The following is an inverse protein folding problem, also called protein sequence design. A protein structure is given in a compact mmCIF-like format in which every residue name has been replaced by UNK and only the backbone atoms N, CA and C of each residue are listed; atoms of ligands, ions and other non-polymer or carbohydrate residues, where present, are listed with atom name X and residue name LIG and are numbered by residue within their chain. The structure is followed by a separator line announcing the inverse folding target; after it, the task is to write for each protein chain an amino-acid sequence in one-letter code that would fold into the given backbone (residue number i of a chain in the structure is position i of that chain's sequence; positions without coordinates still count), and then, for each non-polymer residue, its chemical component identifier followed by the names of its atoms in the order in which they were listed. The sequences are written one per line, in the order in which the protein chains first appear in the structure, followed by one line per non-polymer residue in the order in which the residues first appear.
data_IF_781405225369
#
_entry.id   IF_781405225369
#
_cell.length_a   1.000
_cell.length_b   1.000
_cell.length_c   1.000
_cell.angle_alpha   90.00
_cell.angle_beta   90.00
_cell.angle_gamma   90.00
#
_symmetry.space_group_name_H-M   'P 1'
#
loop_
_entity.id
_entity.type
_entity.pdbx_description
1 polymer ?
#
# COMPACT_ATOMS: atom_id res chain seq x y z
N UNK A 1 14.92 -74.11 2.45
CA UNK A 1 13.81 -73.48 3.07
C UNK A 1 14.57 -72.03 3.02
N UNK A 2 14.15 -71.60 2.19
CA UNK A 2 14.24 -70.10 1.36
C UNK A 2 13.32 -69.35 2.12
N UNK A 3 13.81 -68.34 2.90
CA UNK A 3 12.79 -67.22 3.16
C UNK A 3 12.71 -66.18 2.47
N UNK A 4 11.72 -65.49 1.81
CA UNK A 4 11.15 -64.76 1.20
C UNK A 4 11.22 -63.45 1.93
N UNK A 5 11.74 -62.36 1.12
CA UNK A 5 12.20 -61.16 2.00
C UNK A 5 10.35 -60.68 1.87
N UNK A 6 9.88 -60.17 3.19
CA UNK A 6 9.00 -59.33 3.67
C UNK A 6 9.07 -57.99 2.78
N UNK A 7 8.43 -57.23 1.84
CA UNK A 7 8.50 -56.24 0.93
C UNK A 7 7.71 -54.93 1.98
N UNK A 8 8.09 -54.88 2.67
CA UNK A 8 7.26 -53.77 3.73
C UNK A 8 7.04 -52.17 2.59
N UNK A 9 6.25 -52.39 1.83
CA UNK A 9 6.18 -51.28 0.74
C UNK A 9 4.35 -50.29 2.01
N UNK A 10 4.26 -49.47 1.92
CA UNK A 10 3.19 -48.89 2.98
C UNK A 10 1.82 -49.22 1.94
N UNK A 11 1.16 -49.46 3.01
CA UNK A 11 -0.32 -50.29 2.60
C UNK A 11 -0.51 -48.41 1.72
N UNK A 12 -1.17 -47.99 0.44
CA UNK A 12 -1.47 -46.79 -0.17
C UNK A 12 -2.28 -45.65 0.64
N UNK A 13 -3.09 -46.31 1.66
CA UNK A 13 -3.83 -45.57 2.92
C UNK A 13 -2.92 -44.93 3.34
N UNK A 14 -1.76 -45.73 4.15
CA UNK A 14 -1.07 -44.74 4.90
C UNK A 14 -0.19 -43.72 4.21
N UNK A 15 0.37 -43.86 2.96
CA UNK A 15 0.88 -42.93 2.17
C UNK A 15 -0.16 -41.35 2.25
N UNK A 16 -1.39 -41.37 1.50
CA UNK A 16 -2.44 -40.79 1.65
C UNK A 16 -1.68 -39.92 2.81
N UNK A 17 -1.96 -40.69 4.11
CA UNK A 17 -2.17 -39.66 4.90
C UNK A 17 -1.10 -39.22 5.80
N UNK A 18 0.31 -39.28 5.25
CA UNK A 18 1.57 -38.82 5.45
C UNK A 18 1.58 -37.76 4.38
N UNK A 19 1.23 -37.95 3.29
CA UNK A 19 1.06 -36.76 2.33
C UNK A 19 0.50 -35.79 2.91
N UNK A 20 -0.79 -36.45 3.50
CA UNK A 20 -1.57 -35.03 4.05
C UNK A 20 -0.86 -34.02 5.21
N UNK A 21 -0.20 -34.80 6.26
CA UNK A 21 0.52 -34.43 7.08
C UNK A 21 1.63 -33.86 7.18
N UNK A 22 2.61 -33.99 5.89
CA UNK A 22 3.64 -33.35 5.51
C UNK A 22 2.99 -32.24 5.00
N UNK A 23 1.92 -32.12 4.75
CA UNK A 23 1.84 -30.92 3.63
C UNK A 23 0.97 -29.93 4.75
N UNK A 24 0.15 -30.25 5.72
CA UNK A 24 -0.26 -29.77 6.79
C UNK A 24 0.85 -28.93 7.08
N UNK A 25 1.86 -29.30 7.65
CA UNK A 25 3.22 -29.10 8.42
C UNK A 25 4.28 -27.74 7.20
N UNK A 26 3.95 -28.01 6.05
CA UNK A 26 4.69 -27.27 5.23
C UNK A 26 3.84 -25.85 5.56
N UNK A 27 2.12 -26.18 5.27
CA UNK A 27 1.19 -25.15 5.32
C UNK A 27 1.97 -24.03 6.97
N UNK A 28 1.79 -24.98 7.95
CA UNK A 28 2.16 -24.54 9.43
C UNK A 28 2.95 -23.58 9.12
N UNK A 29 4.29 -24.08 8.59
CA UNK A 29 5.72 -23.46 8.15
C UNK A 29 5.84 -22.28 7.83
N UNK A 30 5.22 -22.34 6.07
CA UNK A 30 4.94 -20.93 5.41
C UNK A 30 4.21 -20.19 6.18
N UNK A 31 3.00 -20.24 6.92
CA UNK A 31 2.34 -19.09 7.75
C UNK A 31 3.47 -18.52 8.77
N UNK A 32 3.96 -19.80 9.38
CA UNK A 32 5.08 -18.96 10.45
C UNK A 32 6.09 -18.00 10.08
N UNK A 33 6.38 -18.22 8.84
CA UNK A 33 7.62 -17.88 7.92
C UNK A 33 7.34 -16.23 7.92
N UNK A 34 8.27 -15.09 8.18
CA UNK A 34 8.26 -13.93 8.34
C UNK A 34 8.64 -13.28 7.15
N UNK A 35 9.97 -14.36 6.25
CA UNK A 35 10.40 -13.90 5.23
C UNK A 35 10.07 -14.90 4.13
N UNK A 36 9.39 -14.48 2.46
CA UNK A 36 9.18 -15.96 1.49
C UNK A 36 9.74 -15.11 0.38
N UNK A 37 10.72 -16.66 0.05
CA UNK A 37 11.05 -16.36 -1.34
C UNK A 37 10.19 -15.28 -2.62
N UNK A 38 10.67 -14.55 -3.35
CA UNK A 38 10.15 -13.77 -4.65
C UNK A 38 10.15 -15.20 -6.06
N UNK A 39 9.58 -15.83 -6.22
CA UNK A 39 9.68 -16.67 -7.78
C UNK A 39 10.45 -15.43 -8.73
N UNK A 40 11.44 -15.93 -8.87
CA UNK A 40 12.05 -15.49 -10.33
C UNK A 40 11.16 -15.06 -12.17
N UNK A 41 10.13 -16.34 -11.63
CA UNK A 41 9.70 -16.82 -12.73
C UNK A 41 8.25 -15.59 -12.96
N UNK A 42 7.59 -15.31 -11.74
CA UNK A 42 6.56 -14.59 -11.66
C UNK A 42 6.30 -13.10 -12.64
N UNK A 43 5.32 -12.68 -13.29
CA UNK A 43 5.40 -11.92 -13.85
C UNK A 43 4.72 -10.29 -12.96
N UNK A 44 5.52 -9.72 -12.05
CA UNK A 44 5.14 -8.95 -10.77
C UNK A 44 6.01 -7.19 -12.23
N UNK A 45 5.71 -6.41 -11.65
CA UNK A 45 5.74 -4.82 -11.72
C UNK A 45 6.76 -4.62 -10.99
N UNK A 46 7.10 -5.16 -9.56
CA UNK A 46 8.27 -4.70 -9.01
C UNK A 46 9.48 -5.17 -9.38
N UNK A 47 10.67 -4.36 -9.28
CA UNK A 47 11.70 -4.90 -9.90
C UNK A 47 12.47 -5.93 -9.21
N UNK A 48 13.30 -6.45 -9.92
CA UNK A 48 14.24 -7.78 -9.27
C UNK A 48 15.16 -7.93 -8.34
N UNK A 49 15.10 -6.70 -7.48
CA UNK A 49 16.29 -6.31 -6.92
C UNK A 49 16.39 -7.21 -5.70
N UNK A 50 15.12 -7.81 -5.35
CA UNK A 50 15.38 -8.78 -3.78
C UNK A 50 14.74 -10.31 -4.51
N UNK A 51 15.74 -10.77 -3.55
CA UNK A 51 15.41 -12.41 -3.81
C UNK A 51 13.99 -12.92 -2.60
N UNK A 52 13.66 -11.89 -2.08
CA UNK A 52 12.47 -12.25 -0.69
C UNK A 52 12.30 -11.20 -0.46
N UNK A 53 10.95 -11.22 0.25
CA UNK A 53 10.03 -10.24 0.89
C UNK A 53 9.56 -10.20 2.51
N UNK A 54 9.28 -9.43 3.02
CA UNK A 54 8.86 -9.83 4.35
C UNK A 54 7.24 -10.16 4.65
N UNK A 55 6.60 -11.03 4.96
CA UNK A 55 5.32 -11.70 4.60
C UNK A 55 5.00 -11.16 6.04
N UNK A 56 3.91 -10.14 5.81
CA UNK A 56 2.87 -9.00 6.49
C UNK A 56 2.08 -10.44 7.20
N UNK A 57 1.57 -10.19 8.58
CA UNK A 57 0.84 -10.78 9.97
C UNK A 57 -0.76 -10.19 8.94
N UNK A 58 -0.62 -9.36 7.80
CA UNK A 58 -2.00 -9.36 7.86
C UNK A 58 -2.72 -9.65 6.64
N UNK A 59 -1.25 -10.38 5.50
CA UNK A 59 -1.68 -10.90 4.49
C UNK A 59 -2.13 -11.63 4.64
N UNK A 60 -1.99 -12.60 5.85
CA UNK A 60 -3.14 -14.21 5.88
C UNK A 60 -4.47 -13.80 6.32
N UNK A 61 -5.14 -13.03 6.94
CA UNK A 61 -6.21 -12.36 7.13
C UNK A 61 -6.64 -11.83 5.88
N UNK A 62 -6.14 -10.82 5.14
CA UNK A 62 -6.50 -10.91 3.82
C UNK A 62 -6.89 -11.55 2.76
N UNK A 63 -5.77 -12.71 3.02
CA UNK A 63 -5.83 -13.54 1.79
C UNK A 63 -7.02 -14.99 1.88
N UNK A 64 -7.56 -14.83 3.25
CA UNK A 64 -8.06 -16.29 3.77
C UNK A 64 -9.55 -15.37 3.63
N UNK A 65 -10.16 -13.89 3.48
CA UNK A 65 -11.16 -13.56 3.28
C UNK A 65 -11.23 -13.14 2.08
N UNK A 66 -10.50 -13.30 0.96
CA UNK A 66 -10.31 -13.26 -0.55
C UNK A 66 -10.76 -13.94 -0.92
N UNK A 67 -10.35 -15.23 -0.58
CA UNK A 67 -10.95 -16.61 -1.16
C UNK A 67 -11.81 -16.82 -0.45
N UNK A 68 -12.41 -16.55 0.73
CA UNK A 68 -14.14 -16.90 1.35
C UNK A 68 -15.00 -16.22 0.27
N UNK A 69 -14.76 -14.82 -0.10
CA UNK A 69 -15.45 -14.38 -1.08
C UNK A 69 -15.63 -14.97 -2.88
N UNK A 70 -14.73 -15.53 -2.80
CA UNK A 70 -14.07 -16.08 -4.16
C UNK A 70 -15.01 -17.39 -4.49
N UNK A 71 -14.91 -18.29 -3.02
CA UNK A 71 -15.23 -19.69 -2.82
C UNK A 71 -16.65 -19.66 -2.57
N UNK A 72 -17.23 -18.88 -1.98
CA UNK A 72 -18.76 -18.71 -1.53
C UNK A 72 -19.26 -18.33 -2.61
N UNK A 73 -19.13 -17.96 -3.44
CA UNK A 73 -19.61 -17.50 -4.85
C UNK A 73 -20.34 -15.97 -4.87
N UNK A 74 -20.19 -15.41 -3.51
CA UNK A 74 -20.60 -14.48 -2.93
C UNK A 74 -19.80 -13.04 -3.78
N UNK A 75 -18.62 -12.98 -4.60
CA UNK A 75 -17.79 -12.49 -5.79
C UNK A 75 -16.99 -13.51 -6.91
N UNK A 76 -16.97 -12.78 -7.91
CA UNK A 76 -16.29 -13.44 -9.17
C UNK A 76 -15.14 -12.40 -9.56
N UNK A 77 -14.62 -11.06 -8.50
CA UNK A 77 -13.77 -10.45 -9.13
C UNK A 77 -13.28 -10.05 -7.86
N UNK A 78 -12.48 -10.13 -7.16
CA UNK A 78 -11.78 -8.89 -6.12
C UNK A 78 -10.71 -8.28 -6.23
N UNK A 79 -10.85 -6.42 -6.39
CA UNK A 79 -9.84 -5.62 -6.59
C UNK A 79 -9.13 -4.97 -5.09
N UNK A 80 -8.37 -5.65 -4.84
CA UNK A 80 -7.15 -5.47 -3.62
C UNK A 80 -6.48 -4.29 -4.48
N UNK A 81 -6.79 -2.94 -3.63
CA UNK A 81 -6.18 -1.75 -4.09
C UNK A 81 -5.45 -0.92 -2.53
N UNK A 82 -4.95 0.48 -2.56
CA UNK A 82 -4.61 0.82 -1.36
C UNK A 82 -3.56 1.99 -1.76
N UNK A 83 -2.80 1.83 -0.73
CA UNK A 83 -1.75 3.34 -0.79
C UNK A 83 -0.81 2.72 -1.95
N UNK A 84 -0.34 4.08 -2.83
CA UNK A 84 1.00 3.48 -3.68
C UNK A 84 2.13 2.55 -2.88
N UNK A 85 2.79 1.45 -3.17
CA UNK A 85 3.53 1.42 -2.99
C UNK A 85 3.52 0.10 -1.59
N UNK A 86 2.20 0.14 -0.93
CA UNK A 86 1.61 -0.40 0.36
C UNK A 86 2.12 -1.96 0.54
N UNK A 87 2.56 -2.48 -1.03
CA UNK A 87 3.13 -4.00 -1.18
C UNK A 87 1.85 -4.69 -1.72
N UNK A 88 1.33 -4.14 -2.66
CA UNK A 88 0.29 -4.97 -3.32
C UNK A 88 1.10 -5.85 -4.07
N UNK A 89 1.63 -5.67 -4.92
CA UNK A 89 2.66 -6.53 -5.80
C UNK A 89 3.21 -7.92 -4.75
N UNK A 90 3.67 -7.70 -3.47
CA UNK A 90 4.13 -8.84 -2.81
C UNK A 90 3.24 -9.19 -2.39
N UNK A 91 2.02 -9.07 -1.92
CA UNK A 91 0.71 -9.49 -1.40
C UNK A 91 0.56 -11.12 -2.60
N UNK A 92 0.42 -10.26 -3.70
CA UNK A 92 0.29 -11.23 -5.05
C UNK A 92 0.74 -12.51 -4.81
N UNK A 93 2.21 -11.87 -4.91
CA UNK A 93 3.18 -12.81 -4.34
C UNK A 93 2.61 -13.94 -3.50
N UNK A 94 2.52 -13.37 -2.08
CA UNK A 94 2.11 -13.84 -1.04
C UNK A 94 0.91 -15.02 -1.59
N UNK A 95 -0.26 -14.73 -2.04
CA UNK A 95 -1.15 -15.04 -2.54
C UNK A 95 -1.10 -16.39 -3.65
N UNK A 96 0.29 -16.18 -4.65
CA UNK A 96 0.41 -17.14 -5.41
C UNK A 96 0.72 -18.10 -4.69
N UNK A 97 2.14 -17.45 -4.13
CA UNK A 97 2.60 -18.85 -2.68
C UNK A 97 1.31 -19.63 -2.36
N UNK A 98 1.01 -18.92 -1.33
CA UNK A 98 0.04 -19.87 -0.36
C UNK A 98 -1.20 -20.34 -1.23
N UNK A 99 -1.61 -20.21 -2.32
CA UNK A 99 -2.80 -20.93 -3.09
C UNK A 99 -2.04 -22.21 -3.57
N UNK A 100 -0.99 -22.40 -4.01
CA UNK A 100 -0.28 -23.33 -4.88
C UNK A 100 -0.15 -24.43 -3.55
N UNK A 101 0.46 -24.21 -2.75
CA UNK A 101 0.69 -25.28 -1.15
C UNK A 101 -0.40 -25.29 -0.71
N UNK A 102 -1.66 -24.25 -0.38
CA UNK A 102 -3.06 -25.19 -0.22
C UNK A 102 -4.00 -25.83 -1.53
N UNK A 103 -3.70 -25.45 -2.91
CA UNK A 103 -4.07 -26.27 -3.69
C UNK A 103 -3.13 -26.68 -4.99
N UNK A 104 -2.30 -27.94 -4.73
CA UNK A 104 -1.24 -28.54 -5.72
C UNK A 104 -2.08 -29.11 -6.89
N UNK A 105 -3.54 -29.05 -6.87
CA UNK A 105 -4.15 -29.96 -8.22
C UNK A 105 -4.66 -28.43 -8.88
N UNK A 106 -4.67 -27.54 -8.51
CA UNK A 106 -5.56 -26.44 -8.87
C UNK A 106 -4.49 -25.86 -9.92
N UNK A 107 -4.79 -24.88 -10.88
CA UNK A 107 -4.37 -23.68 -11.77
C UNK A 107 -4.06 -22.63 -11.32
N UNK A 108 -2.92 -21.61 -11.21
CA UNK A 108 -2.93 -20.23 -10.68
C UNK A 108 -2.21 -19.68 -12.02
N UNK A 109 -3.08 -18.83 -12.60
CA UNK A 109 -2.61 -17.93 -13.80
C UNK A 109 -1.89 -16.65 -12.98
N UNK A 110 -1.00 -16.08 -13.28
CA UNK A 110 -0.76 -14.57 -13.22
C UNK A 110 -0.18 -13.95 -13.92
N UNK A 111 -0.59 -12.39 -14.26
CA UNK A 111 -0.84 -11.54 -15.28
C UNK A 111 -0.39 -10.22 -15.20
N UNK A 112 0.56 -9.73 -15.62
CA UNK A 112 0.95 -8.11 -14.98
C UNK A 112 0.71 -7.14 -16.63
N UNK A 113 0.07 -6.52 -15.93
CA UNK A 113 -0.47 -5.14 -16.67
C UNK A 113 0.35 -3.75 -16.80
N UNK A 114 0.63 -2.93 -17.49
CA UNK A 114 1.36 -1.62 -17.44
C UNK A 114 0.45 -0.76 -16.40
N UNK A 115 0.80 0.98 -16.99
CA UNK A 115 -0.56 1.65 -16.10
C UNK A 115 -1.10 2.10 -17.62
N UNK A 116 -1.14 1.33 -18.72
CA UNK A 116 -2.08 1.95 -20.00
C UNK A 116 -2.71 0.46 -20.08
N UNK A 117 -2.90 -0.40 -18.99
CA UNK A 117 -3.74 -1.35 -18.85
C UNK A 117 -3.29 -2.82 -20.29
N UNK A 118 -1.80 -2.78 -20.33
CA UNK A 118 -1.22 -2.98 -21.76
C UNK A 118 -0.59 -4.39 -20.85
N UNK A 119 -0.80 -5.58 -21.64
CA UNK A 119 -0.45 -6.98 -20.95
C UNK A 119 0.75 -6.80 -21.39
N UNK A 120 1.89 -7.13 -20.46
CA UNK A 120 3.05 -7.22 -20.03
C UNK A 120 3.36 -8.72 -20.26
N UNK A 121 3.47 -9.22 -19.50
CA UNK A 121 3.38 -11.07 -19.50
C UNK A 121 1.88 -11.99 -18.67
N UNK A 122 2.35 -13.11 -19.58
CA UNK A 122 1.44 -14.48 -18.52
C UNK A 122 2.72 -15.56 -18.69
N UNK A 123 1.75 -15.97 -17.83
CA UNK A 123 2.13 -17.59 -17.54
C UNK A 123 1.09 -18.57 -17.74
N UNK A 124 0.87 -19.44 -18.24
CA UNK A 124 0.06 -20.69 -19.02
C UNK A 124 -0.51 -21.64 -17.69
N UNK A 125 -1.63 -22.05 -17.23
CA UNK A 125 -1.62 -23.41 -16.90
C UNK A 125 -3.07 -23.73 -16.55
N UNK A 126 -3.18 -24.91 -17.01
CA UNK A 126 -4.58 -25.23 -17.37
C UNK A 126 -5.12 -25.84 -16.10
N UNK A 127 -6.50 -25.49 -15.94
CA UNK A 127 -7.44 -26.28 -14.42
C UNK A 127 -8.54 -25.02 -14.49
N UNK A 128 -9.17 -25.87 -13.67
CA UNK A 128 -9.73 -24.64 -12.24
C UNK A 128 -9.29 -23.44 -11.85
N UNK A 129 -8.56 -22.18 -12.62
CA UNK A 129 -7.80 -21.39 -12.42
C UNK A 129 -8.10 -19.96 -12.00
N UNK A 130 -7.85 -19.95 -10.55
CA UNK A 130 -7.59 -18.52 -10.12
C UNK A 130 -6.70 -17.37 -11.06
N UNK A 131 -7.17 -16.09 -11.85
CA UNK A 131 -5.84 -15.24 -12.17
C UNK A 131 -5.30 -14.36 -11.12
N UNK A 132 -4.42 -14.22 -10.91
CA UNK A 132 -3.91 -13.10 -10.41
C UNK A 132 -3.37 -11.92 -11.01
N UNK A 133 -3.49 -10.87 -10.79
CA UNK A 133 -3.37 -9.86 -11.92
C UNK A 133 -2.54 -8.52 -11.59
N UNK A 134 -1.64 -8.03 -11.38
CA UNK A 134 -0.68 -7.00 -11.16
C UNK A 134 -1.04 -5.85 -12.11
N UNK A 135 -1.70 -4.97 -11.82
CA UNK A 135 -1.96 -3.94 -12.13
C UNK A 135 -3.80 -3.66 -12.67
N UNK A 136 -3.81 -2.96 -14.01
CA UNK A 136 -5.57 -3.33 -13.93
C UNK A 136 -5.11 -3.44 -15.51
N UNK A 137 -6.21 -4.93 -15.54
CA UNK A 137 -6.42 -5.27 -16.89
C UNK A 137 -7.32 -4.43 -17.48
N UNK A 138 -7.07 -4.01 -19.02
CA UNK A 138 -8.18 -3.45 -20.21
C UNK A 138 -9.75 -4.26 -20.25
N UNK A 139 -9.53 -5.51 -20.22
CA UNK A 139 -10.80 -6.09 -20.51
C UNK A 139 -10.53 -7.27 -19.32
N UNK A 140 -11.58 -7.59 -19.13
CA UNK A 140 -11.47 -8.43 -18.09
C UNK A 140 -10.45 -9.96 -18.19
N UNK A 141 -10.04 -10.90 -17.26
CA UNK A 141 -9.36 -11.75 -18.03
C UNK A 141 -10.19 -12.85 -18.12
N UNK A 142 -9.57 -13.91 -19.03
CA UNK A 142 -10.60 -14.99 -19.52
C UNK A 142 -11.29 -15.52 -18.13
N UNK A 143 -10.57 -15.53 -17.07
CA UNK A 143 -11.26 -16.72 -16.11
C UNK A 143 -12.29 -15.98 -15.45
N UNK A 144 -13.09 -16.94 -14.90
CA UNK A 144 -14.24 -16.77 -13.76
C UNK A 144 -13.70 -16.32 -12.76
N UNK A 145 -12.58 -16.07 -11.96
CA UNK A 145 -12.22 -15.61 -10.81
C UNK A 145 -10.98 -15.46 -10.52
N UNK A 146 -10.83 -13.84 -10.23
CA UNK A 146 -9.91 -13.20 -10.34
C UNK A 146 -9.53 -12.36 -9.64
N UNK A 147 -7.99 -11.99 -8.73
CA UNK A 147 -8.00 -11.20 -8.18
C UNK A 147 -7.02 -9.97 -8.56
N UNK A 148 -7.10 -8.65 -8.36
CA UNK A 148 -6.56 -7.85 -9.09
C UNK A 148 -5.80 -6.98 -8.07
N UNK A 149 -4.58 -6.77 -8.25
CA UNK A 149 -4.07 -5.87 -8.08
C UNK A 149 -3.29 -4.89 -7.82
N UNK A 150 -4.33 -3.29 -7.35
CA UNK A 150 -4.32 -2.09 -8.36
C UNK A 150 -3.83 -0.79 -7.44
N UNK A 151 -3.29 0.15 -7.72
CA UNK A 151 -3.82 1.28 -7.29
C UNK A 151 -5.22 2.23 -7.77
N UNK A 152 -5.37 2.90 -6.43
CA UNK A 152 -6.84 3.44 -6.43
C UNK A 152 -7.17 4.05 -7.51
N UNK A 153 -8.01 4.09 -8.66
CA UNK A 153 -7.86 4.83 -9.64
C UNK A 153 -9.90 4.96 -9.59
N UNK A 154 -10.67 5.63 -9.69
CA UNK A 154 -11.85 6.63 -9.31
C UNK A 154 -12.03 6.45 -10.70
N UNK A 155 -11.25 6.49 -12.12
CA UNK A 155 -12.06 6.51 -13.11
C UNK A 155 -12.61 5.44 -13.89
N UNK A 156 -11.83 4.28 -13.26
CA UNK A 156 -12.01 2.82 -13.95
C UNK A 156 -12.66 1.98 -12.96
N UNK A 157 -12.36 2.44 -11.70
CA UNK A 157 -13.39 1.76 -10.75
C UNK A 157 -14.71 1.49 -11.15
N UNK A 158 -15.25 2.83 -11.96
CA UNK A 158 -16.45 2.75 -12.41
C UNK A 158 -16.81 1.41 -12.94
N UNK A 159 -15.76 1.00 -14.13
CA UNK A 159 -15.72 0.57 -14.86
C UNK A 159 -16.05 -1.30 -14.59
N UNK A 160 -15.46 -1.41 -13.88
CA UNK A 160 -15.42 -2.79 -12.98
C UNK A 160 -16.48 -3.04 -11.94
N UNK A 161 -16.57 -1.50 -11.18
CA UNK A 161 -18.12 -1.90 -10.31
C UNK A 161 -19.36 -2.37 -10.96
N UNK A 162 -19.27 -2.39 -12.35
CA UNK A 162 -20.50 -2.77 -13.42
C UNK A 162 -20.78 -4.27 -13.32
N UNK A 163 -19.44 -4.52 -12.89
CA UNK A 163 -19.29 -6.46 -13.04
C UNK A 163 -20.15 -6.93 -12.11
N UNK A 164 -20.69 -7.65 -12.19
CA UNK A 164 -21.87 -8.46 -11.29
C UNK A 164 -20.53 -9.30 -10.41
N UNK A 165 -21.13 -8.81 -9.18
CA UNK A 165 -19.95 -9.54 -8.04
C UNK A 165 -18.37 -9.52 -7.78
N UNK A 166 -18.18 -7.72 -8.17
CA UNK A 166 -16.78 -6.86 -7.73
C UNK A 166 -16.92 -6.58 -6.43
N UNK A 167 -15.78 -6.90 -5.55
CA UNK A 167 -15.53 -6.45 -4.74
C UNK A 167 -14.57 -5.90 -4.60
N UNK A 168 -14.31 -4.79 -4.11
CA UNK A 168 -12.92 -3.76 -3.34
C UNK A 168 -12.75 -3.74 -2.37
N UNK A 169 -11.54 -4.24 -1.61
CA UNK A 169 -10.82 -4.35 -0.60
C UNK A 169 -9.59 -3.36 -0.64
N UNK A 170 -9.22 -2.99 0.28
CA UNK A 170 -7.66 -2.07 0.83
C UNK A 170 -7.20 -2.99 1.56
N UNK A 171 -5.76 -3.01 1.37
CA UNK A 171 -4.44 -3.59 2.14
C UNK A 171 -4.17 -2.28 3.08
N UNK A 172 -3.91 -2.89 4.22
CA UNK A 172 -3.64 -1.76 5.47
C UNK A 172 -2.34 -1.30 5.25
N UNK A 173 -2.34 -0.02 5.99
CA UNK A 173 -1.14 0.52 5.72
C UNK A 173 0.12 0.06 6.67
N UNK A 174 0.92 -0.14 6.87
CA UNK A 174 2.31 -0.48 7.16
C UNK A 174 2.56 0.41 8.66
N UNK A 175 2.84 0.11 9.60
CA UNK A 175 2.81 0.75 11.00
C UNK A 175 4.41 1.53 11.10
N UNK A 176 5.13 2.00 11.75
CA UNK A 176 6.41 1.90 12.08
C UNK A 176 6.82 0.76 12.93
N UNK A 177 6.56 0.14 13.89
CA UNK A 177 7.16 -1.22 14.32
C UNK A 177 7.21 -2.48 13.12
N UNK A 178 6.10 -2.51 12.36
CA UNK A 178 5.82 -3.25 11.16
C UNK A 178 7.35 -3.35 10.24
N UNK A 179 7.90 -1.91 10.20
CA UNK A 179 8.45 -1.39 8.97
C UNK A 179 9.87 -1.59 9.82
N UNK A 180 10.30 -1.46 11.14
CA UNK A 180 11.24 -2.02 11.58
C UNK A 180 11.53 -3.93 11.68
N UNK A 181 10.54 -4.02 12.24
CA UNK A 181 10.47 -5.75 11.81
C UNK A 181 10.77 -6.53 10.82
N UNK A 182 10.73 -5.81 9.54
CA UNK A 182 10.58 -6.22 8.46
C UNK A 182 12.25 -5.83 7.79
N UNK A 183 12.60 -4.32 8.28
CA UNK A 183 13.81 -4.56 8.01
C UNK A 183 15.08 -4.70 9.04
N UNK A 184 14.91 -5.51 9.95
CA UNK A 184 15.70 -6.36 10.74
C UNK A 184 15.74 -7.07 9.95
N UNK A 185 14.31 -8.18 10.01
CA UNK A 185 14.36 -9.37 9.23
C UNK A 185 14.96 -9.38 7.78
N UNK A 186 15.10 -8.43 7.36
CA UNK A 186 15.78 -8.40 5.73
C UNK A 186 16.94 -8.04 6.12
N UNK A 187 17.41 -7.58 6.94
CA UNK A 187 19.12 -7.29 6.98
C UNK A 187 19.37 -6.14 6.75
N UNK A 188 18.04 -4.84 6.81
CA UNK A 188 18.18 -3.70 6.20
C UNK A 188 19.02 -2.58 6.82
N UNK A 189 18.65 -2.70 8.34
CA UNK A 189 19.33 -1.78 9.39
C UNK A 189 20.66 -1.62 9.30
N UNK A 190 21.64 -2.85 9.08
CA UNK A 190 23.10 -2.41 8.83
C UNK A 190 23.57 -1.70 7.40
N UNK A 191 22.93 -2.17 6.46
CA UNK A 191 23.01 -1.24 5.19
C UNK A 191 22.54 -0.16 4.68
N UNK A 192 21.43 0.66 6.15
CA UNK A 192 21.20 1.74 6.00
C UNK A 192 22.47 2.91 6.25
N UNK A 193 22.87 3.34 5.33
CA UNK A 193 24.01 4.86 5.30
C UNK A 193 23.66 5.92 5.78
N UNK A 194 23.97 6.88 6.99
CA UNK A 194 23.53 8.05 7.05
C UNK A 194 23.30 8.86 6.22
N UNK A 195 22.40 9.69 6.59
CA UNK A 195 21.94 10.88 5.39
C UNK A 195 23.62 11.91 5.25
N UNK A 196 23.33 12.13 3.85
CA UNK A 196 24.40 13.16 3.44
C UNK A 196 24.05 14.59 4.24
N UNK A 197 24.84 15.65 4.39
CA UNK A 197 23.98 17.06 4.97
C UNK A 197 22.74 17.75 3.99
N UNK A 198 23.54 17.02 2.91
CA UNK A 198 22.79 17.78 1.33
C UNK A 198 21.57 17.07 1.67
N UNK A 199 20.77 16.00 1.80
CA UNK A 199 19.56 15.23 2.01
C UNK A 199 19.05 15.73 3.56
N UNK A 200 20.02 15.89 4.69
CA UNK A 200 19.55 16.58 5.44
C UNK A 200 18.77 18.11 5.49
N UNK A 201 19.38 18.56 4.61
CA UNK A 201 19.03 20.08 4.67
C UNK A 201 17.55 20.01 4.01
N UNK A 202 17.95 19.22 2.90
CA UNK A 202 16.40 19.20 1.90
C UNK A 202 15.07 18.52 3.03
N UNK A 203 14.87 17.90 3.74
CA UNK A 203 14.48 17.63 4.56
C UNK A 203 13.92 18.78 5.77
N UNK A 204 14.50 19.75 5.46
CA UNK A 204 14.03 21.01 6.22
C UNK A 204 14.39 21.32 7.97
N UNK A 205 15.17 21.46 8.16
CA UNK A 205 15.50 21.31 9.40
C UNK A 205 15.43 22.64 10.21
N UNK A 206 14.83 23.60 9.50
CA UNK A 206 14.57 25.13 10.12
C UNK A 206 12.98 25.28 10.45
N UNK A 207 12.53 24.26 11.32
CA UNK A 207 11.32 25.22 12.58
C UNK A 207 11.29 24.03 13.32
N UNK A 208 11.14 24.84 14.94
CA UNK A 208 11.48 24.15 16.04
C UNK A 208 10.66 23.04 16.10
N UNK A 209 11.60 21.39 16.02
CA UNK A 209 10.63 20.36 16.24
C UNK A 209 10.05 20.34 17.52
N UNK A 210 8.79 19.56 17.91
CA UNK A 210 8.79 18.94 19.12
C UNK A 210 9.95 17.87 19.38
N UNK A 211 9.90 17.63 21.16
CA UNK A 211 11.42 17.67 21.55
C UNK A 211 11.79 15.62 21.02
N UNK A 212 11.54 15.19 19.94
CA UNK A 212 11.34 14.10 18.87
C UNK A 212 12.25 14.06 17.97
N UNK A 213 12.67 15.49 16.93
CA UNK A 213 13.66 15.07 16.25
C UNK A 213 14.79 15.48 16.33
N UNK A 214 15.94 14.21 16.69
CA UNK A 214 17.08 13.56 16.85
C UNK A 214 17.71 14.45 14.97
N UNK A 215 18.90 15.33 15.59
CA UNK A 215 19.14 16.53 14.25
C UNK A 215 20.48 16.17 13.40
N UNK A 216 20.62 14.46 14.20
CA UNK A 216 22.38 14.09 13.89
C UNK A 216 22.11 13.06 12.15
N UNK A 217 21.42 13.84 11.38
CA UNK A 217 21.54 12.99 10.21
C UNK A 217 21.75 11.40 9.81
N UNK A 218 21.19 10.81 10.36
CA UNK A 218 21.08 9.09 10.67
C UNK A 218 19.70 8.91 9.89
N UNK A 219 19.96 8.04 8.65
CA UNK A 219 19.29 7.83 7.69
C UNK A 219 18.54 6.61 8.36
N UNK A 220 17.22 7.00 8.87
CA UNK A 220 16.54 5.87 10.02
C UNK A 220 14.95 5.20 9.32
N UNK A 221 14.66 4.00 9.47
CA UNK A 221 13.16 3.96 8.86
C UNK A 221 11.66 5.14 9.31
N UNK A 222 12.56 5.70 11.28
CA UNK A 222 11.52 6.74 11.38
C UNK A 222 11.61 7.44 10.54
N UNK A 223 12.99 8.45 10.56
CA UNK A 223 12.91 9.55 9.52
C UNK A 223 12.15 9.35 8.14
N UNK A 224 12.82 7.83 7.60
CA UNK A 224 12.01 8.11 6.25
C UNK A 224 10.62 7.55 6.60
N UNK A 225 9.76 7.69 7.46
CA UNK A 225 8.11 6.89 7.50
C UNK A 225 7.55 8.47 7.90
N UNK A 226 8.31 9.98 8.19
CA UNK A 226 8.68 10.83 8.16
C UNK A 226 8.12 11.74 7.44
N UNK A 227 8.81 11.20 6.11
CA UNK A 227 9.33 12.02 5.05
C UNK A 227 8.14 11.13 4.09
N UNK A 228 7.65 10.12 3.84
CA UNK A 228 7.45 9.15 2.77
C UNK A 228 5.95 8.45 3.21
N UNK A 229 5.84 8.43 4.47
CA UNK A 229 4.57 8.14 5.37
C UNK A 229 4.28 6.96 5.16
N UNK A 230 5.12 5.94 5.78
CA UNK A 230 4.91 4.44 5.98
C UNK A 230 4.71 3.61 4.84
N UNK A 231 5.34 4.02 3.57
CA UNK A 231 5.47 3.42 2.18
C UNK A 231 6.62 2.71 2.39
N UNK A 232 6.62 1.80 2.12
CA UNK A 232 7.59 0.61 2.44
C UNK A 232 8.81 0.20 1.76
N UNK A 233 7.92 0.68 -0.03
CA UNK A 233 8.79 0.26 -1.32
C UNK A 233 9.45 2.06 -1.34
N UNK A 234 10.05 3.02 -0.37
CA UNK A 234 11.16 4.05 -0.16
C UNK A 234 11.33 4.14 1.35
N UNK A 235 10.55 3.15 2.40
CA UNK A 235 10.92 3.29 3.64
C UNK A 235 12.24 2.36 3.77
N UNK A 236 11.70 1.05 3.24
CA UNK A 236 12.84 -0.16 2.97
C UNK A 236 14.02 0.21 1.75
N UNK A 237 13.82 1.21 1.00
CA UNK A 237 15.15 1.14 -0.73
C UNK A 237 16.43 1.07 0.33
N UNK A 238 17.17 0.67 -0.46
CA UNK A 238 18.64 0.77 -0.15
C UNK A 238 19.45 1.39 -1.45
N UNK A 239 18.94 1.48 -2.46
CA UNK A 239 19.28 2.37 -3.46
C UNK A 239 18.95 3.92 -3.14
N UNK A 240 19.91 4.94 -2.92
CA UNK A 240 19.85 6.24 -2.90
C UNK A 240 19.94 6.95 -3.98
N UNK A 241 19.69 6.66 -4.99
CA UNK A 241 19.39 7.34 -6.61
C UNK A 241 18.16 7.20 -6.53
N UNK A 242 17.19 6.34 -6.06
CA UNK A 242 15.76 5.88 -6.19
C UNK A 242 15.23 6.23 -4.94
N UNK A 243 15.73 6.52 -3.75
CA UNK A 243 15.20 7.10 -2.32
C UNK A 243 15.11 8.98 -2.96
N UNK A 244 16.49 9.23 -3.69
CA UNK A 244 16.62 10.94 -4.29
C UNK A 244 15.48 11.24 -4.94
N UNK A 245 15.58 10.74 -5.94
CA UNK A 245 14.01 9.95 -7.27
C UNK A 245 12.57 10.71 -6.44
N UNK A 246 12.60 9.64 -5.31
CA UNK A 246 11.34 9.65 -4.98
C UNK A 246 10.94 10.98 -4.10
N UNK A 247 12.05 11.48 -3.75
CA UNK A 247 11.94 12.86 -2.58
C UNK A 247 12.06 14.13 -3.56
N UNK A 248 12.70 14.16 -4.56
CA UNK A 248 12.69 15.11 -5.75
C UNK A 248 10.74 15.12 -6.16
N UNK A 249 10.35 13.87 -6.83
CA UNK A 249 9.21 13.56 -6.94
C UNK A 249 8.04 14.15 -5.80
N UNK A 250 8.37 13.89 -4.92
CA UNK A 250 7.30 14.40 -3.50
C UNK A 250 7.65 15.81 -3.91
N UNK A 251 9.07 16.47 -3.20
CA UNK A 251 8.81 18.05 -3.59
C UNK A 251 8.33 18.54 -4.92
N UNK A 252 8.62 17.81 -5.83
CA UNK A 252 7.79 18.94 -6.99
C UNK A 252 6.30 18.74 -6.99
N UNK A 253 6.13 17.40 -6.59
CA UNK A 253 4.28 17.66 -6.79
C UNK A 253 3.91 18.52 -5.63
N UNK A 254 4.14 18.67 -4.39
CA UNK A 254 3.90 19.24 -3.23
C UNK A 254 4.31 20.74 -4.17
N UNK A 255 4.99 21.12 -4.67
CA UNK A 255 5.61 22.87 -4.96
C UNK A 255 4.38 23.58 -5.72
N UNK A 256 4.16 22.34 -6.69
CA UNK A 256 2.47 22.61 -7.75
C UNK A 256 1.52 22.83 -7.06
N UNK A 257 1.34 22.67 -5.11
CA UNK A 257 0.51 22.65 -4.72
C UNK A 257 -0.42 24.38 -4.30
N UNK A 258 -0.69 24.81 -5.33
CA UNK A 258 -1.39 25.91 -4.90
C UNK A 258 -2.87 26.40 -4.83
N UNK A 259 -3.70 26.73 -4.32
CA UNK A 259 -5.50 26.76 -3.82
C UNK A 259 -5.98 26.06 -4.56
N UNK A 260 -6.00 26.05 -5.57
CA UNK A 260 -6.13 25.79 -7.44
C UNK A 260 -6.42 24.70 -7.53
N UNK A 261 -4.97 23.79 -6.86
CA UNK A 261 -5.39 22.16 -7.35
C UNK A 261 -4.98 21.70 -5.80
N UNK A 262 -5.09 22.34 -4.65
CA UNK A 262 -5.07 21.78 -3.22
C UNK A 262 -6.71 20.62 -3.18
N UNK A 263 -7.62 21.66 -3.65
CA UNK A 263 -9.19 21.20 -3.92
C UNK A 263 -8.72 19.51 -4.62
N UNK A 264 -8.92 19.71 -5.82
CA UNK A 264 -8.70 18.43 -6.93
C UNK A 264 -7.52 17.36 -6.00
N UNK A 265 -6.25 17.77 -5.82
CA UNK A 265 -5.33 17.02 -4.54
C UNK A 265 -5.91 16.54 -3.57
N UNK A 266 -6.78 16.54 -3.12
CA UNK A 266 -7.42 16.03 -1.78
C UNK A 266 -9.22 15.02 -1.91
N UNK A 267 -9.43 15.57 -3.31
CA UNK A 267 -10.61 14.94 -4.27
C UNK A 267 -10.52 13.77 -4.55
N UNK A 268 -9.33 13.90 -5.32
CA UNK A 268 -9.41 12.95 -6.46
C UNK A 268 -8.89 12.67 -7.16
N UNK A 269 -8.86 13.78 -7.86
CA UNK A 269 -9.46 14.44 -9.51
C UNK A 269 -8.44 13.80 -10.68
N UNK A 270 -8.72 13.12 -11.57
CA UNK A 270 -8.42 12.09 -12.36
C UNK A 270 -7.32 12.94 -13.02
N UNK A 271 -7.21 14.04 -13.21
CA UNK A 271 -6.31 15.12 -14.22
C UNK A 271 -5.20 15.21 -13.08
N UNK A 272 -4.90 14.83 -11.74
CA UNK A 272 -3.90 14.70 -11.03
C UNK A 272 -3.25 13.98 -9.97
N UNK A 273 -4.13 12.45 -10.60
CA UNK A 273 -3.56 10.87 -10.00
C UNK A 273 -2.41 10.81 -9.51
N UNK A 274 -0.94 11.55 -10.26
CA UNK A 274 0.39 11.56 -9.93
C UNK A 274 0.69 11.84 -8.30
N UNK A 275 0.06 13.17 -8.50
CA UNK A 275 0.14 13.68 -7.30
C UNK A 275 -0.21 13.67 -6.29
N UNK A 276 -1.94 12.96 -6.48
CA UNK A 276 -2.96 12.91 -5.79
C UNK A 276 -2.30 11.12 -4.35
N UNK A 277 -1.49 10.12 -5.60
CA UNK A 277 -1.39 9.62 -4.39
C UNK A 277 0.04 9.11 -4.04
N UNK A 278 0.84 10.82 -4.06
CA UNK A 278 2.04 11.06 -3.44
C UNK A 278 1.64 11.79 -1.99
N UNK A 279 0.55 12.51 -2.34
CA UNK A 279 0.02 13.58 -1.32
C UNK A 279 -0.81 12.52 0.09
N UNK A 280 -1.51 11.48 -0.60
CA UNK A 280 -2.72 10.91 0.08
C UNK A 280 -2.40 9.19 0.41
N UNK A 281 -2.89 8.94 1.75
CA UNK A 281 -2.36 7.65 1.95
C UNK A 281 -4.03 7.06 2.43
N UNK A 282 -4.49 5.84 1.84
CA UNK A 282 -5.46 5.07 1.88
C UNK A 282 -5.60 4.18 3.25
N UNK A 283 -6.46 4.26 4.25
CA UNK A 283 -5.66 3.07 5.27
C UNK A 283 -7.12 2.93 6.03
N UNK A 284 -7.31 1.54 6.78
CA UNK A 284 -8.51 1.22 7.32
C UNK A 284 -8.42 1.44 8.67
N UNK A 285 -9.63 2.45 9.42
CA UNK A 285 -9.32 2.62 10.90
C UNK A 285 -9.71 1.34 11.27
N UNK A 286 -8.46 1.37 12.56
CA UNK A 286 -8.55 0.34 13.62
C UNK A 286 -10.23 -0.15 13.99
N UNK A 287 -10.93 0.95 14.14
CA UNK A 287 -12.50 0.34 14.33
C UNK A 287 -13.39 -0.51 13.44
N UNK A 288 -13.12 -0.38 11.97
CA UNK A 288 -13.29 -1.25 10.95
C UNK A 288 -13.16 -2.66 10.95
N UNK A 289 -14.30 -3.23 11.23
CA UNK A 289 -14.36 -5.01 11.06
C UNK A 289 -14.23 -5.48 9.57
N UNK A 290 -14.73 -4.33 8.78
CA UNK A 290 -14.66 -4.70 7.04
C UNK A 290 -13.19 -3.86 6.46
N UNK A 291 -12.56 -4.78 5.41
CA UNK A 291 -11.73 -4.12 4.22
C UNK A 291 -12.49 -3.05 3.16
N UNK A 292 -13.53 -3.21 3.01
CA UNK A 292 -14.11 -2.21 2.42
C UNK A 292 -14.52 -0.88 2.54
N UNK A 293 -13.95 -0.44 3.88
CA UNK A 293 -14.04 0.68 4.40
C UNK A 293 -12.91 1.52 4.89
N UNK A 294 -12.37 2.51 3.75
CA UNK A 294 -11.45 3.29 4.23
C UNK A 294 -11.56 5.06 4.47
N UNK A 295 -10.64 5.21 4.59
CA UNK A 295 -10.01 7.14 5.11
C UNK A 295 -8.92 7.12 4.49
N UNK A 296 -9.06 8.72 3.76
CA UNK A 296 -8.37 9.22 3.36
C UNK A 296 -7.52 10.36 4.61
N UNK A 297 -6.01 10.04 4.34
CA UNK A 297 -5.52 11.25 5.03
C UNK A 297 -4.21 11.91 3.98
N UNK A 298 -3.39 12.31 5.02
CA UNK A 298 -2.15 13.15 4.09
C UNK A 298 -1.10 12.37 4.49
N UNK A 299 -0.08 11.74 3.46
CA UNK A 299 0.60 10.66 3.43
C UNK A 299 1.38 10.61 3.89
N UNK A 300 2.13 12.25 5.00
CA UNK A 300 3.12 12.07 5.80
C UNK A 300 3.65 13.40 6.60
N UNK A 301 4.12 13.14 7.93
CA UNK A 301 3.93 14.40 8.36
C UNK A 301 4.78 15.41 7.46
N UNK A 302 5.71 15.19 6.96
CA UNK A 302 6.36 15.54 5.96
C UNK A 302 5.60 16.45 4.73
N UNK A 303 5.04 15.71 4.60
CA UNK A 303 3.80 16.19 3.10
C UNK A 303 2.81 16.90 3.77
N UNK A 304 2.29 17.11 5.12
CA UNK A 304 1.34 17.94 5.86
C UNK A 304 2.19 18.97 6.22
N UNK A 305 3.30 19.40 6.23
CA UNK A 305 4.06 20.50 7.02
C UNK A 305 4.81 21.49 5.49
N UNK A 306 4.69 20.64 4.64
CA UNK A 306 4.99 21.44 2.93
C UNK A 306 3.62 21.96 2.78
N UNK A 307 2.43 21.45 2.96
CA UNK A 307 1.24 21.92 2.37
C UNK A 307 1.02 22.62 3.54
N UNK A 308 1.21 22.61 4.71
CA UNK A 308 0.79 23.95 5.54
C UNK A 308 1.99 24.93 5.17
N UNK A 309 3.11 25.39 4.74
CA UNK A 309 3.33 26.21 3.90
C UNK A 309 3.32 27.00 2.95
N UNK A 310 2.69 25.82 2.14
CA UNK A 310 2.04 26.44 1.11
C UNK A 310 0.36 27.26 1.34
N UNK A 311 -0.18 26.79 2.41
CA UNK A 311 -1.35 27.41 2.86
C UNK A 311 -1.39 28.87 3.33
N UNK A 312 0.01 28.90 4.09
CA UNK A 312 0.65 30.08 4.92
C UNK A 312 0.47 31.30 3.40
N UNK A 313 1.35 30.70 2.23
CA UNK A 313 1.36 31.58 1.14
C UNK A 313 0.10 32.14 0.58
N UNK A 314 -1.18 31.41 0.60
CA UNK A 314 -2.26 32.22 0.04
C UNK A 314 -3.09 33.25 0.74
N UNK A 315 -3.46 33.59 0.23
CA UNK A 315 -4.61 34.95 0.56
C UNK A 315 -5.33 34.45 1.46
N UNK A 316 -6.16 35.45 1.82
CA UNK A 316 -7.22 35.38 3.26
C UNK A 316 -8.30 34.88 2.65
N UNK A 317 -8.60 35.40 1.35
CA UNK A 317 -9.70 34.82 0.34
C UNK A 317 -10.03 33.46 -0.03
N UNK A 318 -8.67 32.90 -0.74
CA UNK A 318 -7.93 31.75 -0.81
C UNK A 318 -8.30 30.99 0.27
N UNK A 319 -8.04 31.41 1.33
CA UNK A 319 -8.10 30.10 2.94
C UNK A 319 -9.58 30.35 3.14
N UNK A 320 -10.81 31.05 2.99
CA UNK A 320 -11.57 30.75 3.27
C UNK A 320 -11.98 30.12 2.51
N UNK A 321 -11.81 30.38 0.97
CA UNK A 321 -12.98 29.45 0.05
C UNK A 321 -12.34 28.11 0.02
N UNK A 322 -11.26 27.44 0.49
CA UNK A 322 -10.64 25.92 0.37
C UNK A 322 -11.20 25.84 2.17
N UNK A 323 -11.27 26.44 3.28
CA UNK A 323 -11.91 26.12 4.37
C UNK A 323 -13.56 25.55 4.40
N UNK A 324 -14.04 26.54 3.16
CA UNK A 324 -15.53 25.87 3.11
C UNK A 324 -15.74 25.01 2.17
N UNK A 325 -14.78 24.77 1.38
CA UNK A 325 -14.93 23.62 0.68
C UNK A 325 -14.70 22.31 1.31
N UNK A 326 -13.61 22.39 2.16
CA UNK A 326 -12.84 21.05 3.08
C UNK A 326 -13.97 20.61 4.06
N UNK A 327 -14.76 21.69 4.60
CA UNK A 327 -15.89 21.31 5.67
C UNK A 327 -17.00 20.78 5.34
N UNK A 328 -17.11 20.20 3.86
CA UNK A 328 -18.05 19.76 3.12
C UNK A 328 -17.83 17.91 3.03
N UNK A 329 -16.69 17.43 3.14
CA UNK A 329 -16.53 16.65 3.36
C UNK A 329 -15.07 15.77 4.64
N UNK A 330 -15.72 14.96 5.11
CA UNK A 330 -15.36 14.50 6.56
C UNK A 330 -13.71 13.76 6.32
N UNK A 331 -13.55 13.11 5.03
CA UNK A 331 -12.23 12.51 4.40
C UNK A 331 -10.96 13.40 4.93
N UNK A 332 -11.04 15.19 4.99
CA UNK A 332 -10.01 15.77 4.75
C UNK A 332 -10.31 16.44 5.48
N UNK A 333 -10.98 16.67 6.82
CA UNK A 333 -11.10 17.35 8.03
C UNK A 333 -10.14 17.95 9.08
N UNK A 334 -8.87 16.95 9.17
CA UNK A 334 -7.84 17.35 9.79
C UNK A 334 -7.26 18.54 9.13
N UNK A 335 -7.55 18.69 7.35
CA UNK A 335 -6.44 19.65 6.72
C UNK A 335 -7.73 20.73 6.63
N UNK A 336 -8.96 20.22 6.80
CA UNK A 336 -9.51 21.73 7.05
C UNK A 336 -9.73 22.99 8.41
N UNK A 337 -9.37 22.02 9.67
CA UNK A 337 -8.79 22.57 10.71
C UNK A 337 -7.44 22.79 10.64
N UNK A 338 -6.32 22.66 9.71
CA UNK A 338 -5.31 23.29 9.72
C UNK A 338 -5.35 24.69 9.00
N UNK A 339 -6.30 24.67 8.15
CA UNK A 339 -6.39 26.10 7.21
C UNK A 339 -7.40 26.91 8.26
N UNK A 340 -8.03 26.40 8.80
CA UNK A 340 -9.15 27.08 9.76
C UNK A 340 -7.98 27.54 11.14
N UNK A 341 -7.06 26.93 11.30
CA UNK A 341 -6.49 27.52 12.52
C UNK A 341 -5.16 28.80 11.87
N UNK A 342 -4.77 28.55 10.90
CA UNK A 342 -4.22 29.43 10.56
C UNK A 342 -5.02 30.91 9.98
N UNK A 343 -5.69 30.34 9.61
CA UNK A 343 -6.67 31.89 8.89
C UNK A 343 -7.09 32.66 10.35
N UNK A 344 -7.10 31.83 11.55
CA UNK A 344 -7.55 32.82 12.95
C UNK A 344 -6.41 33.45 13.43
N UNK A 345 -4.75 32.50 13.15
CA UNK A 345 -3.76 32.68 13.78
C UNK A 345 -3.58 34.53 12.95
N UNK A 346 -3.69 34.27 11.52
CA UNK A 346 -3.19 35.41 10.91
C UNK A 346 -4.24 36.61 11.04
N UNK A 347 -5.57 36.46 11.39
CA UNK A 347 -6.67 37.53 11.51
C UNK A 347 -6.47 38.55 12.71
N UNK A 348 -5.95 37.12 13.89
CA UNK A 348 -5.51 38.14 15.27
C UNK A 348 -4.23 38.84 15.00
N UNK A 349 -3.33 38.37 14.23
CA UNK A 349 -2.08 39.05 14.04
C UNK A 349 -1.66 40.48 13.27
N UNK A 350 -3.03 40.35 12.41
CA UNK A 350 -3.75 41.77 12.07
C UNK A 350 -4.63 42.63 12.72
N UNK A 351 -4.69 42.32 13.97
CA UNK A 351 -5.75 43.21 15.44
C UNK A 351 -6.85 42.99 14.92
N UNK A 352 -7.66 41.84 14.28
CA UNK A 352 -8.99 41.40 14.44
C UNK A 352 -9.26 40.64 15.41
N UNK A 353 -10.89 40.48 15.25
CA UNK A 353 -11.43 39.91 16.33
C UNK A 353 -12.25 37.98 15.73
N UNK A 354 -12.17 37.19 16.57
CA UNK A 354 -12.65 36.06 16.14
C UNK A 354 -14.27 36.31 16.84
N UNK A 355 -15.39 36.08 16.13
CA UNK A 355 -16.86 35.56 16.93
C UNK A 355 -16.68 34.19 16.86
N UNK A 356 -16.64 33.62 17.70
CA UNK A 356 -16.91 31.60 17.83
C UNK A 356 -18.60 31.56 17.62
N UNK A 357 -19.37 32.68 17.67
CA UNK A 357 -20.80 31.97 17.56
C UNK A 357 -21.26 31.52 15.81
N UNK A 358 -20.36 31.39 15.29
CA UNK A 358 -20.63 31.13 13.61
C UNK A 358 -19.94 29.68 13.58
N UNK A 359 -19.86 29.00 14.30
CA UNK A 359 -19.02 27.55 14.34
C UNK A 359 -19.84 26.51 14.28
N UNK A 360 -21.18 26.27 14.66
CA UNK A 360 -22.24 25.87 15.01
C UNK A 360 -23.02 25.73 13.63
#
# INVERSE_FOLDING_TARGET
MAMAPFSNSPHPEKMATYEADARLASIDAFLEAMTLPIPTELPIQCTKQRTEFYARESYGKCYDHILELLLSKASQCVTVTGTLGVGKSMFLVYCFLRYRLENPAAGVQVEAYDRDSTKLHSGDIDGDVITLVDGIPSSPPASNRWICFASPNVSREDKMKNEHGHVELFLPIWDLDELQVAADRLGLDELLEPMTKEETAMCGTTIEAGPEYNSDGEDTIETRTFIFGFLPNTCLELDRSVLRAQFERLNAAIATVGHAKLQPLLWGDKSHQEQCDIVRHYFIPPTSSTLDKYHVAIASNYTRRMLVENIVKMTMDERVYLEKKLLEHEEVEDIAQLVFKQRVFEMFARGGTFQFHRLY
#
